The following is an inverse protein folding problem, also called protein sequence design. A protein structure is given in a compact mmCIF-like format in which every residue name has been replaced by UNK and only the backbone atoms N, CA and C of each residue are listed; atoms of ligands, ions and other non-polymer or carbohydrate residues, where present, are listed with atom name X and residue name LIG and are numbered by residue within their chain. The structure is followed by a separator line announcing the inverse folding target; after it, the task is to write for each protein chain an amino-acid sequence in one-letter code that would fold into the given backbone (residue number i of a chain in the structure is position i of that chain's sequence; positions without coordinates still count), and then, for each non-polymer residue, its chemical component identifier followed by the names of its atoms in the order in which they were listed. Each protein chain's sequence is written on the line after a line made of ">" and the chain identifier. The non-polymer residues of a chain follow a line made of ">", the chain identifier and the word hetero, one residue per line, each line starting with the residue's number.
data_IF_773386313628
#
_entry.id   IF_773386313628
#
_cell.length_a   1.000
_cell.length_b   1.000
_cell.length_c   1.000
_cell.angle_alpha   90.00
_cell.angle_beta   90.00
_cell.angle_gamma   90.00
#
_symmetry.space_group_name_H-M   'P 1'
#
loop_
_entity.id
_entity.type
_entity.pdbx_description
1 polymer ?
#
# COMPACT_ATOMS: atom_id res chain seq x y z
N UNK A 1 -5.86 -7.13 -26.43
CA UNK A 1 -6.01 -5.24 -26.17
C UNK A 1 -6.42 -4.51 -25.27
N UNK A 2 -7.77 -4.96 -24.93
CA UNK A 2 -8.45 -4.09 -23.76
C UNK A 2 -8.34 -4.27 -22.29
N UNK A 3 -7.81 -5.37 -22.36
CA UNK A 3 -7.04 -5.45 -20.30
C UNK A 3 -5.85 -4.73 -20.08
N UNK A 4 -5.16 -4.93 -21.41
CA UNK A 4 -3.74 -4.06 -21.51
C UNK A 4 -4.13 -2.18 -21.22
N UNK A 5 -5.22 -2.16 -21.86
CA UNK A 5 -5.40 -0.15 -21.67
C UNK A 5 -6.16 -0.24 -20.41
N UNK A 6 -6.67 -0.97 -19.53
CA UNK A 6 -7.37 -1.10 -18.04
C UNK A 6 -6.35 -0.72 -17.16
N UNK A 7 -5.49 -2.45 -17.06
CA UNK A 7 -4.05 -1.93 -16.73
C UNK A 7 -3.36 -0.83 -16.61
N UNK A 8 -2.72 -0.18 -17.70
CA UNK A 8 -2.51 1.01 -18.30
C UNK A 8 -2.79 2.38 -17.53
N UNK A 9 -3.97 2.28 -17.64
CA UNK A 9 -4.82 3.50 -16.43
C UNK A 9 -4.94 3.11 -15.56
N UNK A 10 -5.04 1.97 -14.95
CA UNK A 10 -4.48 1.26 -13.29
C UNK A 10 -3.33 1.98 -12.92
N UNK A 11 -1.82 2.02 -13.74
CA UNK A 11 -1.03 2.53 -13.70
C UNK A 11 -0.92 4.06 -13.77
N UNK A 12 -1.37 4.35 -14.54
CA UNK A 12 -1.43 6.19 -14.74
C UNK A 12 -1.88 6.77 -13.63
N UNK A 13 -2.95 5.99 -12.82
CA UNK A 13 -3.81 6.89 -11.60
C UNK A 13 -2.96 6.21 -10.33
N UNK A 14 -2.59 5.10 -10.35
CA UNK A 14 -1.85 5.43 -9.28
C UNK A 14 -1.02 6.29 -8.86
N UNK A 15 0.35 6.32 -10.01
CA UNK A 15 1.96 6.84 -10.28
C UNK A 15 1.27 8.59 -9.65
N UNK A 16 0.43 9.03 -10.36
CA UNK A 16 -0.43 10.42 -10.20
C UNK A 16 -1.07 11.04 -9.20
N UNK A 17 -1.84 9.87 -8.59
CA UNK A 17 -2.49 10.17 -7.50
C UNK A 17 -2.90 9.32 -6.02
N UNK A 18 -2.78 10.08 -5.20
CA UNK A 18 -3.42 9.28 -3.64
C UNK A 18 -4.53 8.99 -3.39
N UNK A 19 -4.49 7.61 -2.85
CA UNK A 19 -5.66 7.33 -2.49
C UNK A 19 -6.54 8.09 -1.55
N UNK A 20 -7.60 8.33 -0.93
CA UNK A 20 -8.32 9.05 -0.82
C UNK A 20 -8.41 9.69 0.81
N UNK A 21 -7.92 8.15 1.21
CA UNK A 21 -7.96 8.19 2.82
C UNK A 21 -6.59 8.79 3.06
N UNK A 22 -5.57 8.47 2.50
CA UNK A 22 -4.40 8.78 2.31
C UNK A 22 -4.61 10.41 1.79
N UNK A 23 -5.11 10.82 1.54
CA UNK A 23 -4.85 12.66 1.20
C UNK A 23 -5.46 13.01 2.40
N UNK A 24 -6.70 12.84 2.86
CA UNK A 24 -7.83 12.95 4.10
C UNK A 24 -7.12 12.76 5.36
N UNK A 25 -5.65 11.94 5.54
CA UNK A 25 -5.00 11.91 6.64
C UNK A 25 -3.75 12.49 6.52
N UNK A 26 -3.18 13.39 5.39
CA UNK A 26 -2.25 14.59 5.11
C UNK A 26 -3.19 15.68 5.45
N UNK A 27 -4.40 16.14 5.15
CA UNK A 27 -4.72 17.10 5.18
C UNK A 27 -5.06 17.36 6.96
N UNK A 28 -5.48 16.32 7.27
CA UNK A 28 -6.04 16.61 9.04
C UNK A 28 -4.66 16.21 9.93
N UNK A 29 -3.41 16.17 9.26
CA UNK A 29 -1.78 16.31 9.78
C UNK A 29 -1.52 17.88 9.73
N UNK A 30 -1.19 18.14 8.44
CA UNK A 30 -1.33 19.69 8.56
C UNK A 30 -2.35 20.64 9.35
N UNK A 31 -3.57 19.93 9.65
CA UNK A 31 -4.22 21.01 10.49
C UNK A 31 -4.04 20.92 11.93
N UNK A 32 -3.01 20.02 12.45
CA UNK A 32 -2.82 19.67 13.77
C UNK A 32 -1.31 20.59 13.80
N UNK A 33 -0.51 20.87 12.23
CA UNK A 33 0.93 22.12 13.14
C UNK A 33 0.28 23.17 13.27
N UNK A 34 1.71 23.88 13.89
CA UNK A 34 1.89 24.92 14.46
C UNK A 34 1.53 25.79 12.55
N UNK A 35 1.11 27.20 12.43
CA UNK A 35 1.30 27.39 11.48
C UNK A 35 2.44 28.42 11.27
N UNK A 36 2.96 28.31 9.76
CA UNK A 36 4.31 28.53 9.75
C UNK A 36 5.48 27.72 10.18
N UNK A 37 5.37 26.78 10.64
CA UNK A 37 6.31 25.65 11.04
C UNK A 37 7.14 24.60 10.00
N UNK A 38 7.85 24.79 10.07
CA UNK A 38 8.62 23.60 9.14
C UNK A 38 7.88 22.36 8.38
N UNK A 39 7.01 21.62 9.53
CA UNK A 39 6.00 20.50 9.09
C UNK A 39 5.09 21.36 8.59
N UNK A 40 4.45 22.18 8.78
CA UNK A 40 3.31 23.28 8.47
C UNK A 40 3.51 23.00 6.29
N UNK A 41 5.10 23.55 6.46
CA UNK A 41 5.15 24.12 4.87
C UNK A 41 5.19 22.84 4.11
N UNK A 42 5.98 21.34 4.97
CA UNK A 42 5.99 20.65 4.25
C UNK A 42 4.99 19.89 3.60
N UNK A 43 3.82 19.50 4.92
CA UNK A 43 2.90 19.08 4.37
C UNK A 43 2.14 19.82 3.18
N UNK A 44 2.17 21.08 3.51
CA UNK A 44 1.49 22.26 2.33
C UNK A 44 2.04 21.57 0.83
N UNK A 45 3.60 21.70 0.72
CA UNK A 45 3.90 21.48 -0.43
C UNK A 45 3.92 19.83 -0.86
N UNK A 46 3.69 18.92 -0.16
CA UNK A 46 3.11 17.73 -0.13
C UNK A 46 1.67 17.63 -0.96
N UNK A 47 0.84 18.39 -0.41
CA UNK A 47 -0.77 18.06 -0.76
C UNK A 47 -0.81 18.99 -2.02
N UNK A 48 -0.18 20.09 -2.16
CA UNK A 48 -0.01 21.29 -3.60
C UNK A 48 0.66 20.21 -4.69
N UNK A 49 1.70 18.91 -4.18
CA UNK A 49 2.26 18.26 -5.38
C UNK A 49 1.68 17.34 -5.81
N UNK A 50 0.28 16.96 -4.59
CA UNK A 50 -0.37 15.23 -5.39
C UNK A 50 -1.37 15.76 -5.99
N UNK A 51 -2.07 17.80 -5.75
CA UNK A 51 -2.92 18.06 -6.86
C UNK A 51 -1.83 18.32 -7.70
N UNK A 52 -1.26 19.02 -8.50
CA UNK A 52 -0.31 19.31 -9.41
C UNK A 52 -0.38 17.77 -10.36
N UNK A 53 -0.23 17.05 -9.27
CA UNK A 53 0.29 15.55 -10.07
C UNK A 53 -0.71 15.25 -10.66
N UNK A 54 -1.86 15.21 -9.80
CA UNK A 54 -3.27 14.46 -10.62
C UNK A 54 -3.62 15.55 -11.83
N UNK A 55 -4.04 16.43 -12.00
CA UNK A 55 -3.80 17.70 -12.50
C UNK A 55 -3.34 17.29 -13.75
N UNK A 56 -1.73 16.95 -13.99
CA UNK A 56 -0.97 16.60 -15.20
C UNK A 56 -1.49 15.75 -15.74
N UNK A 57 -1.55 14.32 -14.60
CA UNK A 57 -1.65 13.10 -14.91
C UNK A 57 0.33 12.66 -14.96
N UNK A 58 0.60 13.66 -14.18
CA UNK A 58 2.67 12.94 -14.22
C UNK A 58 2.94 12.25 -12.91
N UNK A 59 3.70 11.59 -12.97
CA UNK A 59 3.84 11.20 -11.44
C UNK A 59 4.15 11.71 -10.51
N UNK A 60 3.74 10.80 -9.57
CA UNK A 60 3.23 11.97 -8.04
C UNK A 60 5.09 12.19 -7.22
N UNK A 61 5.84 10.86 -7.49
CA UNK A 61 7.34 11.12 -7.06
C UNK A 61 8.04 10.12 -8.14
N UNK A 62 8.99 10.58 -8.01
CA UNK A 62 10.61 10.52 -9.07
C UNK A 62 10.97 8.98 -8.86
N UNK A 63 10.38 8.23 -7.43
CA UNK A 63 10.85 6.72 -7.41
C UNK A 63 9.51 6.25 -7.70
N UNK A 64 9.98 5.71 -8.90
CA UNK A 64 8.66 4.28 -9.16
C UNK A 64 8.40 3.56 -8.14
N UNK A 65 9.36 3.03 -7.65
CA UNK A 65 9.35 2.07 -6.79
C UNK A 65 9.45 0.26 -7.06
N UNK A 66 8.86 -0.62 -6.68
CA UNK A 66 8.85 -1.44 -6.76
C UNK A 66 7.11 -1.89 -7.57
N UNK A 67 6.48 -2.33 -8.30
CA UNK A 67 5.10 -2.95 -9.02
C UNK A 67 4.80 -3.96 -8.08
N UNK A 68 4.13 -3.48 -7.40
CA UNK A 68 3.36 -5.51 -7.03
C UNK A 68 1.68 -5.31 -7.23
N UNK A 69 1.29 -6.78 -8.43
CA UNK A 69 0.11 -6.49 -8.44
C UNK A 69 -0.65 -7.75 -7.32
N UNK A 70 -1.79 -7.25 -6.93
CA UNK A 70 -2.03 -8.43 -6.66
C UNK A 70 -3.54 -8.66 -7.48
N UNK A 71 -3.71 -9.83 -8.06
CA UNK A 71 -4.90 -10.21 -8.60
C UNK A 71 -5.47 -11.58 -8.50
N UNK A 72 -6.79 -11.28 -8.51
CA UNK A 72 -7.62 -11.84 -7.89
C UNK A 72 -7.14 -13.60 -9.14
N UNK A 73 -7.53 -14.43 -8.33
CA UNK A 73 -7.43 -15.35 -8.69
C UNK A 73 -8.37 -16.12 -10.18
N UNK A 74 -9.35 -15.47 -10.02
CA UNK A 74 -10.60 -15.32 -10.73
C UNK A 74 -10.07 -14.76 -12.06
N UNK A 75 -9.52 -14.35 -12.22
CA UNK A 75 -8.93 -13.29 -12.85
C UNK A 75 -7.70 -13.82 -13.83
N UNK A 76 -6.77 -14.85 -13.42
CA UNK A 76 -5.96 -15.32 -13.94
C UNK A 76 -5.74 -15.67 -15.68
N UNK A 77 -6.61 -15.84 -16.26
CA UNK A 77 -6.63 -16.18 -17.08
C UNK A 77 -6.53 -15.22 -18.20
N UNK A 78 -7.41 -13.88 -17.61
CA UNK A 78 -7.41 -12.65 -18.26
C UNK A 78 -6.15 -11.67 -17.99
N UNK A 79 -5.76 -11.52 -16.81
CA UNK A 79 -5.01 -10.54 -16.49
C UNK A 79 -3.42 -11.52 -15.89
N UNK A 80 -3.03 -12.15 -17.31
CA UNK A 80 -1.81 -12.63 -17.27
C UNK A 80 -0.42 -11.68 -17.00
N UNK A 81 0.66 -12.82 -16.46
CA UNK A 81 2.07 -11.93 -16.43
C UNK A 81 1.97 -11.29 -18.01
N UNK A 82 2.43 -11.80 -19.25
CA UNK A 82 2.32 -10.91 -20.37
C UNK A 82 1.39 -9.58 -20.25
N UNK A 83 0.03 -9.47 -20.01
CA UNK A 83 -0.89 -8.43 -19.64
C UNK A 83 -0.14 -7.32 -19.23
N UNK A 84 0.14 -7.55 -17.85
CA UNK A 84 0.74 -6.31 -16.93
C UNK A 84 2.56 -6.68 -17.28
N UNK A 85 2.86 -6.97 -17.82
CA UNK A 85 4.59 -6.85 -18.71
C UNK A 85 4.24 -5.43 -19.72
N UNK A 86 3.10 -6.04 -20.34
CA UNK A 86 3.31 -5.21 -21.49
C UNK A 86 2.53 -3.64 -21.51
N UNK A 87 1.64 -3.38 -19.90
CA UNK A 87 0.98 -2.37 -19.59
C UNK A 87 2.55 -1.72 -18.81
N UNK A 88 3.10 -2.12 -17.81
CA UNK A 88 4.11 -1.65 -17.34
C UNK A 88 4.98 -1.10 -18.60
N UNK A 89 5.51 -1.29 -19.33
CA UNK A 89 6.42 -0.98 -20.18
C UNK A 89 5.69 0.19 -21.61
N UNK A 90 4.77 -0.40 -21.82
CA UNK A 90 3.87 1.37 -22.43
C UNK A 90 3.59 2.73 -21.32
N UNK A 91 3.47 1.66 -20.25
CA UNK A 91 3.72 3.12 -18.57
C UNK A 91 4.61 3.70 -19.07
N UNK A 92 5.51 2.91 -19.04
CA UNK A 92 7.32 3.62 -18.89
C UNK A 92 7.55 4.57 -20.08
N UNK A 93 6.78 4.06 -21.07
CA UNK A 93 7.52 4.71 -22.66
C UNK A 93 6.83 6.02 -22.68
N UNK A 94 5.14 5.75 -21.56
CA UNK A 94 4.61 7.17 -21.59
C UNK A 94 4.94 8.29 -20.92
N UNK A 95 5.78 7.63 -19.86
CA UNK A 95 5.77 8.71 -19.21
C UNK A 95 5.55 8.62 -17.80
N UNK A 96 4.50 7.99 -17.48
CA UNK A 96 3.56 7.47 -16.62
C UNK A 96 4.87 7.05 -14.99
N UNK A 97 5.71 6.21 -15.44
CA UNK A 97 6.73 5.55 -14.35
C UNK A 97 7.97 5.98 -15.03
N UNK A 98 8.78 6.02 -14.07
CA UNK A 98 10.43 6.47 -14.58
C UNK A 98 11.27 5.05 -14.86
N UNK A 99 11.98 4.87 -15.38
CA UNK A 99 12.96 4.08 -15.52
C UNK A 99 13.90 3.50 -14.18
N UNK A 100 13.19 2.51 -13.59
CA UNK A 100 13.27 2.42 -12.22
C UNK A 100 14.27 0.86 -11.83
N UNK A 101 14.01 0.25 -12.63
CA UNK A 101 14.55 -1.41 -12.41
C UNK A 101 15.57 -1.29 -12.74
N UNK A 102 16.56 -1.69 -11.94
CA UNK A 102 18.32 -2.22 -12.38
C UNK A 102 18.69 -3.37 -12.23
N UNK A 103 19.50 -4.15 -12.79
CA UNK A 103 20.56 -5.02 -12.84
C UNK A 103 20.94 -5.19 -11.30
N UNK A 104 20.93 -5.81 -10.22
CA UNK A 104 21.52 -6.06 -9.25
C UNK A 104 23.30 -6.18 -9.55
N UNK A 105 23.35 -6.90 -10.38
CA UNK A 105 24.88 -6.88 -10.48
C UNK A 105 25.52 -5.76 -11.15
N UNK A 106 25.03 -5.84 -12.45
CA UNK A 106 25.52 -4.86 -13.58
C UNK A 106 25.16 -3.01 -13.47
N UNK A 107 24.56 -2.79 -12.32
CA UNK A 107 23.66 -1.37 -12.23
C UNK A 107 23.18 -1.10 -13.77
N UNK A 108 22.91 -1.84 -14.91
CA UNK A 108 22.39 -1.99 -15.55
C UNK A 108 20.69 -1.23 -15.58
N UNK A 109 20.27 -0.27 -16.55
CA UNK A 109 18.91 0.06 -16.14
C UNK A 109 18.28 -0.50 -17.21
N UNK A 110 16.83 -1.44 -16.93
CA UNK A 110 16.01 -1.66 -17.78
C UNK A 110 15.14 -0.72 -18.02
N UNK A 111 15.12 -0.48 -19.99
CA UNK A 111 14.67 0.41 -20.29
C UNK A 111 12.79 0.46 -19.84
N UNK A 112 12.38 -0.27 -19.99
CA UNK A 112 10.36 -0.72 -20.07
C UNK A 112 10.23 -1.36 -18.22
N UNK A 113 11.08 -0.72 -17.53
CA UNK A 113 10.84 -1.47 -16.17
C UNK A 113 10.58 -3.23 -15.67
N UNK A 114 10.68 -3.84 -16.95
CA UNK A 114 10.49 -5.35 -16.99
C UNK A 114 11.40 -6.39 -17.35
N UNK A 115 11.67 -6.84 -16.33
CA UNK A 115 12.48 -8.52 -16.52
C UNK A 115 12.00 -9.46 -15.78
N UNK A 116 12.64 -9.92 -15.20
CA UNK A 116 12.36 -11.35 -14.46
C UNK A 116 12.38 -10.88 -12.82
N UNK A 117 11.03 -11.05 -12.71
CA UNK A 117 10.78 -10.98 -11.39
C UNK A 117 10.59 -9.20 -11.24
N UNK A 118 9.94 -8.70 -11.93
CA UNK A 118 9.14 -7.27 -12.41
C UNK A 118 8.46 -7.16 -13.30
N UNK A 119 7.16 -6.34 -13.29
CA UNK A 119 6.71 -6.40 -12.05
C UNK A 119 6.51 -7.42 -11.38
N UNK A 120 6.51 -7.35 -9.80
CA UNK A 120 5.69 -8.13 -9.14
C UNK A 120 4.95 -8.74 -9.21
N UNK A 121 4.03 -9.80 -9.02
CA UNK A 121 2.60 -10.46 -9.57
C UNK A 121 2.39 -11.67 -8.49
N UNK A 122 1.58 -11.00 -7.59
CA UNK A 122 0.50 -12.66 -6.26
C UNK A 122 -0.42 -12.64 -6.76
N UNK A 123 -0.95 -13.50 -7.45
CA UNK A 123 -2.36 -14.06 -7.55
C UNK A 123 -2.82 -14.75 -6.04
N UNK A 124 -3.92 -14.20 -5.81
CA UNK A 124 -4.91 -13.61 -4.14
C UNK A 124 -5.90 -14.65 -4.59
N UNK A 125 -6.36 -15.70 -3.96
CA UNK A 125 -8.32 -16.25 -3.87
C UNK A 125 -8.20 -15.21 -2.84
N UNK A 126 -9.44 -14.78 -2.96
CA UNK A 126 -10.50 -13.11 -2.38
C UNK A 126 -11.84 -13.80 -2.12
N UNK A 127 -11.85 -15.21 -2.34
CA UNK A 127 -13.59 -15.93 -2.25
C UNK A 127 -13.82 -16.51 -0.76
N UNK A 128 -12.81 -16.03 -0.12
CA UNK A 128 -12.71 -16.40 1.12
C UNK A 128 -13.32 -15.20 2.02
N UNK A 129 -12.33 -13.84 1.55
CA UNK A 129 -12.65 -12.77 1.87
C UNK A 129 -13.25 -12.13 2.83
N UNK A 130 -14.04 -12.44 3.98
CA UNK A 130 -15.08 -11.67 4.65
C UNK A 130 -14.76 -10.41 4.50
N UNK A 131 -13.94 -9.76 3.75
CA UNK A 131 -14.47 -7.85 3.87
C UNK A 131 -15.07 -7.33 3.10
N UNK A 132 -16.20 -8.39 2.26
CA UNK A 132 -17.17 -7.37 1.37
C UNK A 132 -18.30 -7.92 2.57
N UNK A 133 -18.94 -6.75 2.74
CA UNK A 133 -19.85 -6.63 3.85
C UNK A 133 -21.11 -6.50 2.65
N UNK A 134 -21.38 -6.93 1.63
CA UNK A 134 -22.39 -6.49 0.98
C UNK A 134 -23.36 -8.06 1.19
N UNK A 135 -24.49 -7.86 1.43
CA UNK A 135 -25.46 -9.52 2.11
C UNK A 135 -25.96 -10.03 0.66
N UNK A 136 -24.94 -9.98 -0.30
CA UNK A 136 -25.27 -10.67 -1.94
C UNK A 136 -23.71 -11.06 -2.74
N UNK A 137 -23.20 -12.29 -1.98
CA UNK A 137 -23.11 -13.72 -1.89
C UNK A 137 -21.82 -13.35 -3.45
N UNK A 138 -21.03 -12.34 -3.82
CA UNK A 138 -20.15 -12.16 -4.94
C UNK A 138 -19.48 -11.19 -5.15
N UNK A 139 -17.96 -10.88 -4.01
CA UNK A 139 -17.56 -10.06 -4.53
C UNK A 139 -16.73 -9.69 -6.04
N UNK A 140 -16.89 -8.47 -7.08
CA UNK A 140 -16.47 -8.57 -8.24
C UNK A 140 -14.89 -8.77 -8.12
N UNK A 141 -14.56 -9.15 -8.93
CA UNK A 141 -12.99 -9.76 -8.88
C UNK A 141 -11.74 -8.17 -9.25
N UNK A 142 -11.01 -8.31 -8.13
CA UNK A 142 -9.92 -6.78 -8.22
C UNK A 142 -8.80 -7.48 -9.06
N UNK A 143 -7.90 -6.16 -9.40
CA UNK A 143 -6.74 -6.03 -9.55
C UNK A 143 -6.09 -4.93 -8.49
N UNK A 144 -5.75 -4.93 -7.50
CA UNK A 144 -4.49 -4.03 -6.81
C UNK A 144 -3.28 -3.80 -7.27
N UNK A 145 -2.80 -2.72 -7.53
CA UNK A 145 -1.74 -2.18 -7.51
C UNK A 145 -1.34 -1.09 -6.45
N UNK A 146 0.32 -1.62 -5.97
CA UNK A 146 1.02 -0.99 -4.84
C UNK A 146 2.43 -0.83 -6.16
N UNK A 147 2.73 0.57 -5.65
CA UNK A 147 4.09 1.17 -6.09
C UNK A 147 4.70 1.47 -4.91
N UNK A 148 5.96 0.85 -4.24
CA UNK A 148 6.14 0.88 -3.28
C UNK A 148 7.83 1.43 -3.28
N UNK A 149 8.72 2.86 -3.08
CA UNK A 149 9.79 3.60 -3.37
C UNK A 149 10.50 2.71 -2.33
N UNK A 150 11.91 2.63 -3.73
CA UNK A 150 12.94 2.12 -2.64
C UNK A 150 13.38 2.82 -1.24
N UNK A 151 13.55 3.58 -1.36
CA UNK A 151 13.53 4.44 0.08
C UNK A 151 13.01 4.18 1.49
N UNK A 152 11.53 3.35 0.82
CA UNK A 152 10.95 2.98 1.51
C UNK A 152 11.02 1.43 2.39
N UNK A 153 11.27 0.86 1.43
CA UNK A 153 11.80 -0.90 1.35
C UNK A 153 12.87 -0.66 1.91
N UNK A 154 13.78 0.45 2.36
CA UNK A 154 14.97 0.28 3.09
C UNK A 154 14.53 0.46 4.39
N UNK A 155 13.84 1.31 4.55
CA UNK A 155 13.37 1.86 6.03
C UNK A 155 12.34 0.62 6.62
N UNK A 156 12.01 -0.62 5.76
CA UNK A 156 11.59 -1.90 6.38
C UNK A 156 12.55 -2.84 7.29
N UNK A 157 12.44 -3.40 8.52
CA UNK A 157 12.72 -4.12 9.27
C UNK A 157 11.82 -5.34 10.05
N UNK A 158 13.06 -6.18 10.85
CA UNK A 158 12.33 -7.69 11.43
C UNK A 158 13.50 -7.82 12.60
N UNK A 159 12.74 -7.80 13.31
CA UNK A 159 13.19 -8.21 14.99
C UNK A 159 12.53 -9.36 15.56
N UNK A 160 13.70 -9.87 15.90
CA UNK A 160 13.58 -11.53 16.60
C UNK A 160 13.41 -11.40 17.93
N UNK A 161 12.20 -11.78 18.63
CA UNK A 161 11.96 -11.95 20.57
C UNK A 161 12.62 -12.78 21.04
N UNK A 162 13.04 -12.98 22.44
CA UNK A 162 13.49 -11.71 23.05
C UNK A 162 14.58 -10.85 22.16
N UNK A 163 14.86 -9.69 22.38
CA UNK A 163 15.52 -8.54 22.25
C UNK A 163 15.96 -8.16 23.35
N UNK A 164 17.39 -8.30 23.93
CA UNK A 164 18.18 -7.89 25.24
C UNK A 164 18.68 -6.13 24.92
N UNK A 165 18.82 -5.89 23.50
CA UNK A 165 18.76 -4.97 23.12
C UNK A 165 17.72 -3.76 23.42
N UNK A 166 16.59 -3.88 23.04
CA UNK A 166 15.49 -3.47 22.99
C UNK A 166 15.10 -3.64 24.65
N UNK A 167 15.37 -4.59 25.34
CA UNK A 167 14.74 -5.65 26.74
C UNK A 167 13.20 -6.17 26.26
N UNK A 168 13.06 -6.48 25.68
CA UNK A 168 12.29 -6.71 24.77
C UNK A 168 11.49 -8.25 24.47
N UNK A 169 10.93 -8.17 25.52
CA UNK A 169 10.08 -9.61 25.38
C UNK A 169 9.17 -10.37 24.46
N UNK A 170 9.01 -11.81 24.43
CA UNK A 170 8.13 -12.71 23.99
C UNK A 170 6.69 -11.74 23.83
N UNK A 171 6.02 -11.28 23.68
CA UNK A 171 4.92 -10.66 24.34
C UNK A 171 4.37 -9.20 23.78
N UNK A 172 3.45 -8.24 23.83
CA UNK A 172 2.75 -7.18 23.05
C UNK A 172 3.53 -6.27 23.57
N UNK A 173 4.22 -6.32 24.89
CA UNK A 173 5.43 -5.12 25.45
C UNK A 173 6.13 -4.99 24.66
N UNK A 174 6.66 -6.58 23.97
CA UNK A 174 8.21 -6.41 23.66
C UNK A 174 7.99 -5.75 22.15
N UNK A 175 6.76 -6.04 21.38
CA UNK A 175 6.21 -6.03 20.22
C UNK A 175 6.37 -4.26 19.98
N UNK A 176 5.90 -3.79 21.08
CA UNK A 176 5.70 -1.92 20.90
C UNK A 176 7.43 -1.53 20.83
N UNK A 177 8.09 -2.23 21.73
CA UNK A 177 9.51 -1.59 21.77
C UNK A 177 10.04 -1.74 20.49
N UNK A 178 9.69 -3.25 19.60
CA UNK A 178 10.22 -2.66 18.08
C UNK A 178 9.34 -2.16 17.12
N UNK A 179 8.49 -1.61 17.76
CA UNK A 179 7.90 -0.95 17.20
C UNK A 179 8.01 0.56 16.84
N UNK A 180 8.04 0.95 18.33
CA UNK A 180 9.02 2.43 18.63
C UNK A 180 10.45 2.51 17.66
N UNK A 181 11.30 1.67 18.49
CA UNK A 181 12.73 1.65 17.77
C UNK A 181 13.17 1.06 16.03
N UNK A 182 11.52 0.91 15.81
CA UNK A 182 11.43 0.86 13.89
C UNK A 182 11.24 2.40 14.00
N UNK A 183 10.86 3.53 14.01
CA UNK A 183 10.02 4.24 13.67
C UNK A 183 10.98 5.04 14.07
N UNK A 184 11.78 5.47 15.46
CA UNK A 184 12.70 5.67 15.35
C UNK A 184 14.27 5.59 14.69
N UNK A 185 14.43 4.61 14.23
CA UNK A 185 15.53 4.12 13.36
C UNK A 185 15.49 4.60 11.89
N UNK A 186 13.83 5.09 11.66
CA UNK A 186 13.39 5.44 10.48
C UNK A 186 14.08 6.59 9.95
N UNK A 187 13.34 7.64 11.38
CA UNK A 187 13.48 9.12 11.33
C UNK A 187 13.25 9.85 9.54
N UNK A 188 13.45 10.76 9.07
CA UNK A 188 13.44 11.47 7.80
C UNK A 188 13.52 10.87 6.82
N UNK A 189 14.58 9.04 6.96
CA UNK A 189 14.98 9.18 5.82
C UNK A 189 14.03 7.96 4.94
N UNK A 190 12.92 8.16 5.67
CA UNK A 190 11.64 7.14 5.08
C UNK A 190 10.55 8.01 4.32
N UNK A 191 10.76 9.54 3.97
CA UNK A 191 9.91 10.31 3.47
C UNK A 191 8.66 10.33 4.85
N UNK A 192 8.82 11.20 5.54
CA UNK A 192 7.54 10.83 6.63
C UNK A 192 6.75 11.84 6.48
N UNK A 193 4.89 12.21 6.98
CA UNK A 193 4.67 10.95 7.74
C UNK A 193 4.50 9.70 6.79
N UNK A 194 4.50 8.42 7.65
CA UNK A 194 4.55 7.24 6.97
C UNK A 194 3.49 6.45 7.40
N UNK A 195 3.52 5.12 7.40
CA UNK A 195 2.65 4.36 7.35
C UNK A 195 2.80 3.15 7.60
N UNK A 196 2.62 2.14 8.61
CA UNK A 196 3.05 1.29 8.89
C UNK A 196 2.22 -0.47 8.71
N UNK A 197 2.74 -0.96 8.23
CA UNK A 197 2.42 -2.73 8.16
C UNK A 197 3.33 -3.59 8.88
N UNK A 198 2.14 -4.30 9.70
CA UNK A 198 3.51 -5.24 10.47
C UNK A 198 2.61 -6.28 10.45
N UNK A 199 3.72 -7.03 10.70
CA UNK A 199 3.47 -8.77 11.05
C UNK A 199 4.00 -9.06 12.65
N UNK A 200 3.06 -9.80 13.11
CA UNK A 200 3.47 -10.55 14.51
C UNK A 200 3.70 -11.85 14.23
N UNK A 201 4.48 -12.85 14.53
CA UNK A 201 4.48 -14.48 14.38
C UNK A 201 4.78 -14.02 12.63
N UNK A 202 4.81 -15.84 12.54
CA UNK A 202 4.73 -16.00 11.27
C UNK A 202 6.31 -16.16 11.37
N UNK A 203 6.51 -16.83 9.76
CA UNK A 203 8.71 -16.95 9.32
C UNK A 203 8.44 -15.77 9.16
N UNK A 204 10.09 -15.77 8.41
CA UNK A 204 10.75 -14.86 8.23
C UNK A 204 10.43 -14.11 6.73
N UNK A 205 9.73 -14.86 6.23
CA UNK A 205 9.30 -14.30 4.43
C UNK A 205 7.44 -13.82 4.85
N UNK A 206 7.43 -14.71 5.19
CA UNK A 206 5.78 -14.80 5.19
C UNK A 206 5.59 -13.28 6.30
N UNK A 207 6.47 -13.24 6.85
CA UNK A 207 6.38 -12.08 7.95
C UNK A 207 6.16 -10.96 6.92
N UNK A 208 7.54 -10.80 6.15
CA UNK A 208 7.18 -9.34 5.27
C UNK A 208 6.60 -9.31 3.94
N UNK A 209 6.02 -10.62 3.76
CA UNK A 209 4.51 -10.57 2.94
C UNK A 209 3.21 -9.88 3.59
N UNK A 210 2.94 -10.76 4.33
CA UNK A 210 2.08 -9.60 5.40
C UNK A 210 1.90 -8.36 6.17
N UNK A 211 2.89 -8.01 6.35
CA UNK A 211 3.66 -7.07 6.91
C UNK A 211 3.36 -5.52 5.47
N UNK A 212 3.54 -6.36 4.48
CA UNK A 212 3.18 -5.38 3.43
C UNK A 212 1.97 -5.72 2.77
N UNK A 213 1.10 -6.74 2.78
CA UNK A 213 -0.52 -6.75 2.61
C UNK A 213 -1.29 -5.48 3.71
N UNK A 214 -0.75 -5.60 4.89
CA UNK A 214 -1.04 -4.54 5.82
C UNK A 214 -1.28 -2.81 5.50
N UNK A 215 -0.20 -2.52 4.77
CA UNK A 215 -0.25 -1.23 3.86
C UNK A 215 -1.83 -1.45 3.00
N UNK A 216 -1.90 -2.18 2.46
CA UNK A 216 -3.26 -2.04 1.83
C UNK A 216 -4.51 -1.81 2.10
N UNK A 217 -4.70 -1.84 3.23
CA UNK A 217 -5.59 -1.49 4.54
C UNK A 217 -6.02 0.22 4.60
N UNK A 218 -6.98 0.65 4.40
CA UNK A 218 -7.63 1.77 4.29
C UNK A 218 -7.61 2.22 5.77
N UNK A 219 -6.72 3.56 5.75
CA UNK A 219 -6.32 4.32 7.33
C UNK A 219 -7.76 4.54 8.32
N UNK A 220 -8.63 5.25 7.25
CA UNK A 220 -10.64 5.78 7.52
C UNK A 220 -11.18 4.30 7.86
N UNK A 221 -11.04 2.73 7.73
CA UNK A 221 -11.49 1.87 7.58
C UNK A 221 -12.28 1.87 9.30
N UNK A 222 -13.49 2.30 9.24
CA UNK A 222 -14.28 1.95 10.78
C UNK A 222 -13.65 0.64 11.13
N UNK A 223 -14.19 0.99 12.66
CA UNK A 223 -13.46 -0.20 13.35
C UNK A 223 -14.05 -1.87 13.01
N UNK A 224 -15.07 -2.01 12.14
CA UNK A 224 -15.57 -3.37 12.03
C UNK A 224 -15.05 -3.73 10.54
N UNK A 225 -14.44 -3.46 10.32
CA UNK A 225 -13.62 -4.16 8.61
C UNK A 225 -11.91 -4.63 9.10
N UNK A 226 -11.94 -5.46 9.16
CA UNK A 226 -10.77 -6.68 9.40
C UNK A 226 -9.71 -7.54 10.13
N UNK A 227 -10.06 -6.52 11.39
CA UNK A 227 -9.16 -6.99 12.43
C UNK A 227 -10.41 -7.66 13.72
N UNK A 228 -10.48 -8.74 13.89
CA UNK A 228 -11.04 -9.81 14.78
C UNK A 228 -10.36 -9.80 16.12
N UNK A 229 -9.10 -9.20 16.10
CA UNK A 229 -8.60 -9.29 17.49
C UNK A 229 -8.36 -7.28 18.15
N UNK A 230 -9.25 -7.18 19.42
CA UNK A 230 -9.59 -5.94 20.03
C UNK A 230 -7.85 -5.27 20.40
N UNK A 231 -7.19 -6.49 21.29
CA UNK A 231 -6.15 -6.32 21.65
C UNK A 231 -4.73 -5.48 20.22
N UNK A 232 -5.29 -6.18 19.08
CA UNK A 232 -3.79 -5.43 18.06
C UNK A 232 -4.92 -4.52 17.97
N UNK A 233 -6.05 -3.83 17.56
CA UNK A 233 -6.37 -2.36 17.69
C UNK A 233 -6.25 -1.55 18.36
N UNK A 234 -6.62 -2.08 19.37
CA UNK A 234 -5.85 -1.17 21.03
C UNK A 234 -3.97 -0.59 20.74
N UNK A 235 -3.14 -1.70 20.13
CA UNK A 235 -1.92 -1.64 19.96
C UNK A 235 -1.53 -1.02 18.53
N UNK A 236 -2.40 -0.94 17.82
CA UNK A 236 -2.65 0.00 16.65
C UNK A 236 -2.58 1.29 17.29
N UNK A 237 -3.35 2.03 17.80
CA UNK A 237 -3.93 3.27 18.17
C UNK A 237 -2.69 3.89 18.71
N UNK A 238 -2.47 3.06 19.78
CA UNK A 238 -1.52 3.01 20.84
C UNK A 238 -0.16 3.60 20.46
N UNK A 239 0.30 2.44 19.17
CA UNK A 239 1.52 3.29 18.67
C UNK A 239 1.89 4.45 18.00
N UNK A 240 0.18 4.45 17.34
CA UNK A 240 0.37 5.67 16.27
C UNK A 240 0.49 6.95 17.03
N UNK A 241 -0.37 6.70 18.34
CA UNK A 241 -0.25 8.41 19.36
C UNK A 241 1.01 8.15 19.48
N UNK A 242 1.93 7.05 20.26
CA UNK A 242 3.08 7.18 20.89
C UNK A 242 4.53 7.37 19.60
N UNK A 243 4.60 6.94 19.07
CA UNK A 243 5.26 7.32 17.43
C UNK A 243 4.85 9.08 16.73
N UNK A 244 3.75 9.43 17.03
CA UNK A 244 3.61 10.70 16.64
C UNK A 244 4.28 11.85 17.97
N UNK A 245 4.43 11.54 18.97
CA UNK A 245 4.97 12.03 20.31
C UNK A 245 7.10 12.20 20.51
N UNK A 246 7.14 11.39 19.32
CA UNK A 246 8.89 11.15 18.91
C UNK A 246 9.17 12.68 18.27
N UNK A 247 8.41 13.41 17.33
CA UNK A 247 8.70 14.84 17.16
C UNK A 247 9.76 14.88 16.10
N UNK A 248 9.65 13.58 15.15
CA UNK A 248 10.13 13.34 13.87
C UNK A 248 9.28 14.21 12.73
N UNK A 249 8.52 13.98 12.87
CA UNK A 249 7.14 15.12 12.44
C UNK A 249 7.68 14.94 10.30
N UNK A 250 7.01 15.85 9.27
CA UNK A 250 7.12 15.40 8.00
C UNK A 250 8.88 15.90 7.39
N UNK A 251 9.06 14.40 6.44
CA UNK A 251 10.65 14.79 6.26
C UNK A 251 11.79 14.47 7.75
N UNK A 252 11.56 14.48 8.28
CA UNK A 252 12.09 14.71 9.67
C UNK A 252 12.57 15.85 10.11
N UNK A 253 11.66 16.95 10.00
CA UNK A 253 12.06 18.40 10.10
C UNK A 253 11.14 18.50 11.36
N UNK A 254 10.96 17.83 12.16
CA UNK A 254 9.75 18.17 13.58
C UNK A 254 8.72 18.39 12.75
N UNK A 255 7.97 17.87 14.00
CA UNK A 255 6.21 18.42 14.08
C UNK A 255 5.85 17.26 14.51
N UNK A 256 4.24 17.50 14.52
CA UNK A 256 3.33 16.67 15.50
C UNK A 256 2.87 15.56 14.66
N UNK A 257 3.25 14.82 13.55
CA UNK A 257 3.02 13.80 12.53
C UNK A 257 4.23 13.29 11.74
N UNK A 258 4.55 12.16 12.41
CA UNK A 258 5.73 11.24 12.34
C UNK A 258 4.54 9.85 11.46
N UNK A 259 3.71 9.44 11.83
CA UNK A 259 2.98 8.58 10.95
C UNK A 259 1.47 8.99 10.96
N UNK A 260 0.84 8.39 9.44
CA UNK A 260 -0.94 8.56 9.32
C UNK A 260 -1.26 7.28 9.95
N UNK A 261 -0.95 6.20 9.84
CA UNK A 261 -1.35 5.02 10.63
C UNK A 261 -0.29 3.75 10.84
N UNK A 262 -0.93 2.73 11.36
CA UNK A 262 -0.39 1.72 12.08
C UNK A 262 -1.54 0.89 11.38
N UNK A 263 -1.00 -0.57 10.35
CA UNK A 263 -1.98 -1.56 10.60
C UNK A 263 -1.15 -2.87 11.02
N UNK A 264 -1.92 -3.76 11.57
CA UNK A 264 -1.29 -4.85 12.63
C UNK A 264 -1.93 -6.54 12.22
N UNK A 265 -1.18 -7.06 11.25
CA UNK A 265 -1.79 -8.63 11.41
C UNK A 265 -0.88 -9.33 12.29
N UNK A 266 -1.45 -10.58 12.82
CA UNK A 266 -0.56 -11.77 13.07
C UNK A 266 -0.75 -12.53 12.57
N UNK A 267 0.18 -14.21 12.96
CA UNK A 267 0.03 -15.08 12.39
C UNK A 267 0.74 -16.58 13.56
N UNK A 268 0.47 -17.23 13.09
CA UNK A 268 0.68 -18.41 14.11
C UNK A 268 1.94 -18.69 14.01
N UNK A 269 2.73 -19.01 14.81
CA UNK A 269 3.99 -19.29 14.99
C UNK A 269 4.84 -20.43 15.59
N UNK A 270 6.11 -20.98 15.42
CA UNK A 270 6.63 -22.35 16.37
C UNK A 270 7.43 -21.49 17.68
N UNK A 271 7.50 -22.12 18.74
CA UNK A 271 7.58 -21.52 20.19
C UNK A 271 9.09 -21.14 20.08
N UNK A 272 9.96 -21.43 19.07
CA UNK A 272 11.18 -21.43 19.33
C UNK A 272 11.77 -19.89 18.84
N UNK A 273 10.53 -19.41 17.57
CA UNK A 273 10.31 -18.15 16.53
C UNK A 273 10.08 -17.28 16.84
N UNK A 274 10.13 -16.03 17.18
CA UNK A 274 8.81 -14.99 17.39
C UNK A 274 9.58 -13.39 16.93
N UNK A 275 8.82 -13.26 15.75
CA UNK A 275 8.96 -12.20 14.62
C UNK A 275 8.05 -10.86 14.74
N UNK A 276 9.09 -10.00 14.79
CA UNK A 276 8.09 -8.39 14.67
C UNK A 276 8.53 -8.28 13.66
N UNK A 277 7.92 -8.01 12.16
CA UNK A 277 7.62 -7.53 10.87
C UNK A 277 7.51 -6.54 10.38
N UNK A 278 7.68 -5.08 9.88
CA UNK A 278 7.76 -3.78 9.29
C UNK A 278 8.13 -3.27 8.26
N UNK A 279 6.94 -3.40 7.80
CA UNK A 279 7.16 -2.70 6.29
C UNK A 279 6.24 -1.41 6.42
N UNK A 280 7.12 -0.72 6.08
CA UNK A 280 6.95 0.91 6.00
C UNK A 280 6.74 1.53 4.44
N UNK A 281 5.97 1.99 4.84
CA UNK A 281 5.57 2.99 3.81
C UNK A 281 5.77 4.68 3.96
N UNK A 282 5.80 5.25 3.17
CA UNK A 282 6.26 7.13 2.57
C UNK A 282 4.82 7.45 2.62
N UNK A 283 4.54 8.81 2.85
CA UNK A 283 3.63 9.88 2.56
C UNK A 283 3.00 9.65 0.89
N UNK A 284 3.41 9.16 0.33
CA UNK A 284 3.48 8.90 -1.69
C UNK A 284 3.06 7.09 -1.21
N UNK A 285 2.12 7.05 -0.34
CA UNK A 285 1.44 5.84 -0.29
C UNK A 285 1.07 5.41 -1.82
N UNK A 286 0.75 5.05 -2.79
CA UNK A 286 0.37 5.01 -4.35
C UNK A 286 -0.18 3.55 -3.98
N UNK A 287 -1.41 3.44 -3.82
CA UNK A 287 -2.02 1.88 -3.89
C UNK A 287 -3.39 2.10 -4.48
N UNK A 288 -4.08 1.33 -5.30
CA UNK A 288 -5.45 1.25 -5.76
C UNK A 288 -5.79 0.00 -6.53
N UNK A 289 -7.17 -0.01 -5.85
CA UNK A 289 -8.27 -1.14 -6.63
C UNK A 289 -9.22 -1.08 -7.20
N UNK A 290 -8.91 -1.40 -8.67
CA UNK A 290 -10.04 -1.80 -9.39
C UNK A 290 -10.84 -3.10 -9.73
N UNK A 291 -12.09 -2.80 -9.84
CA UNK A 291 -12.89 -3.99 -10.34
C UNK A 291 -12.90 -4.22 -11.26
N UNK A 292 -12.74 -5.72 -11.96
CA UNK A 292 -13.07 -6.10 -13.24
C UNK A 292 -14.13 -6.96 -13.05
N UNK A 293 -15.47 -6.74 -13.45
CA UNK A 293 -16.60 -7.24 -13.69
C UNK A 293 -16.88 -7.83 -15.19
N UNK A 294 -16.71 -9.22 -14.71
CA UNK A 294 -17.34 -10.06 -16.68
C UNK A 294 -18.05 -9.39 -16.99
N UNK A 295 -18.06 -9.39 -18.55
CA UNK A 295 -19.09 -9.13 -19.12
C UNK A 295 -19.56 -10.24 -19.65
N UNK A 296 -21.01 -10.18 -18.29
CA UNK A 296 -22.16 -11.29 -18.52
C UNK A 296 -22.76 -11.26 -19.97
N UNK A 297 -23.25 -12.50 -20.63
CA UNK A 297 -23.79 -12.77 -21.85
C UNK A 297 -24.66 -11.62 -21.95
N UNK A 298 -23.97 -10.88 -23.18
CA UNK A 298 -24.67 -9.57 -23.64
C UNK A 298 -26.38 -9.97 -23.79
N UNK A 299 -27.07 -9.70 -22.99
CA UNK A 299 -28.87 -10.24 -22.99
C UNK A 299 -29.19 -9.32 -24.31
N UNK A 300 -29.33 -10.32 -25.41
CA UNK A 300 -30.38 -9.86 -26.64
C UNK A 300 -31.82 -9.42 -26.06
N UNK A 301 -31.65 -7.78 -26.18
CA UNK A 301 -32.99 -7.32 -26.19
C UNK A 301 -33.95 -7.92 -27.25
N UNK A 302 -34.27 -8.33 -26.82
CA UNK A 302 -35.75 -9.08 -27.87
C UNK A 302 -37.05 -7.99 -27.48
N UNK A 303 -36.84 -6.97 -28.94
CA UNK A 303 -37.64 -6.75 -29.29
C UNK A 303 -39.20 -6.73 -29.08
N UNK A 304 -39.64 -6.25 -28.28
CA UNK A 304 -41.84 -6.23 -28.43
C UNK A 304 -41.88 -5.56 -29.35
N UNK A 305 -42.23 -6.29 -30.47
CA UNK A 305 -43.63 -5.98 -31.02
C UNK A 305 -44.26 -5.31 -30.78
N UNK A 306 -44.92 -4.27 -30.89
CA UNK A 306 -46.22 -3.78 -30.31
C UNK A 306 -47.17 -4.29 -31.41
N UNK A 307 -48.04 -5.09 -30.81
CA UNK A 307 -49.10 -5.74 -31.48
C UNK A 307 -50.64 -4.56 -31.22
N UNK A 308 -51.10 -3.64 -31.84
CA UNK A 308 -52.27 -2.75 -31.97
C UNK A 308 -53.10 -3.69 -31.64
N UNK A 309 -54.06 -3.88 -31.12
CA UNK A 309 -55.29 -4.60 -31.38
C UNK A 309 -56.73 -3.78 -31.65
N UNK A 310 -57.72 -3.36 -32.52
CA UNK A 310 -58.36 -2.82 -32.81
C UNK A 310 -59.47 -2.98 -31.84
#
# INVERSE_FOLDING_TARGET
>A
MIMTKKILELIRETSSSLPDDVLKALKAALRKEAKGSSAAVVLKTILDNCAIAKKRGTPLCQDTGTLTFFVDERLRRKVTPNVLKKAVALATAKGYLRKNTIDSITGKSYDDNVTEGAPVIHYVDRSSDSRSSSSSGTSSPTVTLVMKGGGSENMSRQYSLPDSTLGAGRDLAGVRKCLLDAVQKIQGYGCAPGILGVCIGGDRATGFEVAKEQLLRPLDANEESGIRNEELRKLEKRILKEANTLGIGPMGLGGKTTLLGVKIASRPRVPASFFVTVAYMCWACRRRTIELRGQGPSGTTKNAKKRKAL
#
